data_IF_450992886854
#
_entry.id   IF_450992886854
#
_cell.length_a   1.000
_cell.length_b   1.000
_cell.length_c   1.000
_cell.angle_alpha   90.00
_cell.angle_beta   90.00
_cell.angle_gamma   90.00
#
_symmetry.space_group_name_H-M   'P 1'
#
loop_
_entity.id
_entity.type
_entity.pdbx_description
1 polymer ?
#
# COMPACT_ATOMS: atom_id res chain seq x y z
N UNK A 1 24.89 -0.50 -5.91
CA UNK A 1 24.69 -0.62 -6.89
C UNK A 1 23.44 -1.88 -7.32
N UNK A 2 22.41 -1.50 -7.18
CA UNK A 2 21.27 -2.18 -7.24
C UNK A 2 20.51 -1.78 -8.67
N UNK A 3 20.04 -0.39 -8.62
CA UNK A 3 19.23 -0.26 -9.93
C UNK A 3 19.22 -1.18 -11.55
N UNK A 4 20.43 -1.86 -12.03
CA UNK A 4 20.70 -2.42 -13.18
C UNK A 4 19.78 -3.83 -12.84
N UNK A 5 19.71 -4.33 -11.67
CA UNK A 5 19.44 -5.46 -10.93
C UNK A 5 17.43 -5.78 -11.00
N UNK A 6 17.30 -4.32 -10.83
CA UNK A 6 15.60 -4.22 -10.36
C UNK A 6 14.93 -4.01 -12.17
N UNK A 7 15.68 -3.50 -13.02
CA UNK A 7 15.18 -3.80 -14.41
C UNK A 7 15.03 -5.40 -15.24
N UNK A 8 15.44 -6.17 -14.43
CA UNK A 8 15.27 -7.63 -15.14
C UNK A 8 13.75 -8.33 -14.46
N UNK A 9 13.43 -7.71 -13.20
CA UNK A 9 12.11 -8.34 -12.63
C UNK A 9 10.48 -7.79 -13.22
N UNK A 10 9.92 -8.80 -13.08
CA UNK A 10 8.34 -8.91 -13.83
C UNK A 10 8.04 -7.29 -13.18
N UNK A 11 7.28 -6.98 -13.84
CA UNK A 11 6.77 -5.54 -13.64
C UNK A 11 6.00 -5.43 -12.64
N UNK A 12 4.77 -6.23 -12.23
CA UNK A 12 4.40 -6.63 -10.78
C UNK A 12 5.47 -6.78 -9.34
N UNK A 13 6.92 -7.04 -9.28
CA UNK A 13 7.63 -7.43 -8.62
C UNK A 13 8.28 -6.17 -8.61
N UNK A 14 8.61 -5.65 -9.81
CA UNK A 14 9.32 -3.77 -9.53
C UNK A 14 8.05 -3.23 -9.14
N UNK A 15 7.04 -2.91 -9.01
CA UNK A 15 5.88 -2.05 -8.64
C UNK A 15 5.63 -2.76 -6.96
N UNK A 16 5.62 -3.56 -6.83
CA UNK A 16 5.55 -4.08 -5.26
C UNK A 16 6.99 -3.79 -4.08
N UNK A 17 7.90 -3.70 -5.06
CA UNK A 17 9.44 -3.24 -4.04
C UNK A 17 9.50 -1.87 -4.08
N UNK A 18 8.81 -0.78 -5.25
CA UNK A 18 8.43 0.32 -4.92
C UNK A 18 7.78 0.93 -3.82
N UNK A 19 6.92 0.49 -4.03
CA UNK A 19 4.97 0.24 -2.88
C UNK A 19 6.03 -0.09 -1.62
N UNK A 20 6.85 -1.06 -1.02
CA UNK A 20 7.48 -1.42 -0.29
C UNK A 20 8.44 -0.31 0.31
N UNK A 21 9.33 -0.03 -0.67
CA UNK A 21 9.81 1.72 0.00
C UNK A 21 9.56 2.63 0.15
N UNK A 22 8.41 2.75 0.06
CA UNK A 22 6.89 3.69 0.62
C UNK A 22 7.09 3.91 1.49
N UNK A 23 6.97 5.38 2.72
CA UNK A 23 7.01 5.37 3.95
C UNK A 23 5.61 4.83 4.34
N UNK A 24 5.80 4.39 5.92
CA UNK A 24 4.79 3.82 6.48
C UNK A 24 4.42 4.68 7.61
N UNK A 25 3.28 5.41 7.33
CA UNK A 25 2.85 6.82 8.64
C UNK A 25 2.01 5.98 9.96
N UNK A 26 2.39 6.51 10.97
CA UNK A 26 1.48 6.47 12.03
C UNK A 26 0.45 6.69 12.46
N UNK A 27 -0.07 6.49 13.19
CA UNK A 27 -1.35 7.60 13.68
C UNK A 27 -1.56 8.70 13.74
N UNK A 28 -0.18 9.70 14.02
CA UNK A 28 0.09 10.85 14.07
C UNK A 28 0.07 11.62 13.16
N UNK A 29 0.63 10.65 11.75
CA UNK A 29 0.84 11.12 10.57
C UNK A 29 0.00 11.54 9.51
N UNK A 30 -1.17 10.94 10.20
CA UNK A 30 -2.75 10.24 9.05
C UNK A 30 -3.54 11.01 9.46
N UNK A 31 -4.46 11.71 8.64
CA UNK A 31 -5.87 12.39 8.96
C UNK A 31 -6.74 11.11 9.16
N UNK A 32 -6.80 10.88 10.60
CA UNK A 32 -7.92 9.12 10.81
C UNK A 32 -9.12 9.63 10.09
N UNK A 33 -9.82 11.32 10.38
CA UNK A 33 -11.10 11.35 10.09
C UNK A 33 -11.24 10.65 8.75
N UNK A 34 -10.64 10.87 7.71
CA UNK A 34 -10.63 10.20 6.37
C UNK A 34 -10.31 8.91 6.01
N UNK A 35 -10.58 8.73 4.64
CA UNK A 35 -10.63 6.83 4.22
C UNK A 35 -9.49 7.25 2.88
N UNK A 36 -9.18 5.91 2.93
CA UNK A 36 -8.40 5.30 1.71
C UNK A 36 -9.11 5.89 0.34
N UNK A 37 -8.72 6.76 -0.90
CA UNK A 37 -9.30 7.34 -1.79
C UNK A 37 -9.96 6.30 -2.70
N UNK A 38 -9.02 4.83 -2.47
CA UNK A 38 -9.01 3.62 -2.99
C UNK A 38 -10.14 2.42 -2.79
N UNK A 39 -9.81 1.93 -1.59
CA UNK A 39 -10.46 0.54 -1.02
C UNK A 39 -12.04 1.53 -0.72
N UNK A 40 -11.74 2.74 0.37
CA UNK A 40 -12.80 3.32 0.60
C UNK A 40 -12.88 2.50 2.22
N UNK A 41 -11.96 2.15 3.06
CA UNK A 41 -11.47 1.76 4.53
C UNK A 41 -10.82 2.80 5.02
N UNK A 42 -11.61 3.13 6.10
CA UNK A 42 -11.16 4.18 6.88
C UNK A 42 -9.73 3.76 7.40
N UNK A 43 -8.75 5.06 7.45
CA UNK A 43 -7.47 5.16 7.74
C UNK A 43 -6.75 4.50 9.34
N UNK A 44 -7.99 4.74 10.21
CA UNK A 44 -7.71 4.11 11.51
C UNK A 44 -8.29 2.59 11.45
N UNK A 45 -9.32 2.40 10.68
CA UNK A 45 -9.31 0.53 10.72
C UNK A 45 -8.02 0.02 9.99
N UNK A 46 -7.77 0.85 8.88
CA UNK A 46 -6.24 0.31 7.99
C UNK A 46 -4.81 0.05 9.08
N UNK A 47 -5.11 1.09 9.95
CA UNK A 47 -3.46 1.65 11.07
C UNK A 47 -4.19 -0.02 12.16
N UNK A 48 -5.13 -0.46 12.21
CA UNK A 48 -5.61 -1.20 13.51
C UNK A 48 -5.35 -2.70 13.03
N UNK A 49 -5.20 -2.98 11.59
CA UNK A 49 -5.05 -3.67 10.78
C UNK A 49 -6.00 -4.78 10.85
N UNK A 50 -7.98 -4.09 10.86
CA UNK A 50 -9.19 -4.85 10.56
C UNK A 50 -9.65 -4.56 9.60
N UNK A 51 -9.14 -4.01 8.33
CA UNK A 51 -8.65 -4.39 7.02
C UNK A 51 -8.11 -4.97 6.35
N UNK A 52 -8.97 -5.87 5.26
CA UNK A 52 -8.22 -7.03 4.60
C UNK A 52 -9.48 -7.87 4.33
N UNK A 53 -10.00 -8.33 3.35
CA UNK A 53 -11.31 -8.34 2.28
C UNK A 53 -12.68 -7.50 2.50
N UNK A 54 -12.66 -6.61 1.38
CA UNK A 54 -14.09 -6.81 0.45
C UNK A 54 -13.88 -5.95 -0.76
N UNK A 55 -12.88 -5.77 -1.17
CA UNK A 55 -12.67 -5.24 -2.46
C UNK A 55 -11.78 -5.97 -3.26
N UNK A 56 -11.16 -6.52 -3.41
CA UNK A 56 -9.58 -7.51 -4.00
C UNK A 56 -10.07 -7.91 -5.71
N UNK A 57 -9.89 -6.54 -6.55
CA UNK A 57 -10.10 -6.89 -8.09
C UNK A 57 -9.89 -8.00 -8.52
N UNK A 58 -10.83 -8.63 -8.88
CA UNK A 58 -10.41 -9.95 -9.43
C UNK A 58 -9.87 -10.54 -10.67
N UNK A 59 -8.44 -9.60 -10.89
CA UNK A 59 -7.16 -10.44 -11.30
C UNK A 59 -6.16 -10.97 -10.96
N UNK A 60 -5.80 -11.18 -9.38
CA UNK A 60 -4.77 -12.31 -9.33
C UNK A 60 -5.11 -12.65 -7.38
N UNK A 61 -5.28 -13.95 -7.94
CA UNK A 61 -5.30 -14.68 -6.40
C UNK A 61 -4.53 -14.71 -5.03
N UNK A 62 -4.55 -14.33 -3.73
CA UNK A 62 -4.10 -13.71 -3.08
C UNK A 62 -3.02 -14.76 -2.18
N UNK A 63 -1.62 -14.63 -2.97
CA UNK A 63 -1.04 -15.23 -2.34
C UNK A 63 -0.22 -14.69 -0.93
N UNK A 64 -0.81 -14.76 -0.24
CA UNK A 64 -0.86 -14.99 1.22
C UNK A 64 -0.23 -13.07 1.58
N UNK A 65 -1.45 -12.18 1.45
CA UNK A 65 -1.07 -11.15 2.42
C UNK A 65 0.14 -10.27 2.55
N UNK A 66 1.03 -10.19 1.87
CA UNK A 66 2.20 -9.84 1.80
C UNK A 66 2.62 -8.82 3.01
N UNK A 67 3.01 -9.22 4.11
CA UNK A 67 2.53 -8.12 5.43
C UNK A 67 3.61 -7.54 5.25
N UNK A 68 4.49 -7.41 4.56
CA UNK A 68 4.96 -6.33 4.20
C UNK A 68 4.61 -4.98 3.62
N UNK A 69 3.43 -4.84 2.91
CA UNK A 69 2.50 -4.14 2.09
C UNK A 69 1.12 -3.70 2.88
N UNK A 70 1.88 -3.78 3.95
CA UNK A 70 0.17 -3.12 5.34
C UNK A 70 0.61 -1.78 5.68
N UNK A 71 -0.19 -0.78 5.84
CA UNK A 71 -0.35 0.52 6.66
C UNK A 71 -0.84 1.76 5.38
N UNK A 72 -0.54 2.90 5.83
CA UNK A 72 -0.47 4.02 5.02
C UNK A 72 0.80 4.39 4.46
N UNK A 73 0.85 5.46 3.51
CA UNK A 73 1.71 5.77 2.67
C UNK A 73 1.01 7.17 2.34
N UNK A 74 1.87 8.42 2.46
CA UNK A 74 1.82 9.60 1.25
C UNK A 74 2.58 9.40 0.70
N UNK A 75 2.26 9.87 -0.55
CA UNK A 75 2.48 10.28 -1.91
C UNK A 75 3.78 12.03 -1.94
N UNK A 76 4.91 11.61 -1.82
CA UNK A 76 5.62 12.46 -2.31
C UNK A 76 5.51 13.29 -3.85
N UNK A 77 5.00 14.55 -3.40
CA UNK A 77 4.68 15.62 -5.03
C UNK A 77 2.87 15.94 -4.89
N UNK A 78 2.46 15.05 -4.62
CA UNK A 78 1.07 15.54 -4.81
C UNK A 78 0.06 15.49 -3.21
N UNK A 79 1.09 14.65 -2.13
CA UNK A 79 0.00 15.13 -0.84
C UNK A 79 -0.45 13.88 -0.28
N UNK A 80 -1.51 12.64 -1.58
CA UNK A 80 -2.41 11.73 -1.13
C UNK A 80 -2.31 10.88 -0.19
N UNK A 81 -3.22 10.51 0.39
CA UNK A 81 -3.02 9.42 1.22
C UNK A 81 -3.70 8.13 0.82
N UNK A 82 -3.03 6.81 1.41
CA UNK A 82 -3.56 5.53 0.42
C UNK A 82 -3.09 4.88 1.17
N UNK A 83 -3.82 3.50 1.79
CA UNK A 83 -3.55 1.90 1.98
C UNK A 83 -2.26 1.46 1.18
N UNK A 84 -1.07 1.04 1.39
CA UNK A 84 -0.22 0.66 0.33
C UNK A 84 -0.28 -0.79 -0.24
N UNK A 85 -1.51 -1.47 -0.10
CA UNK A 85 -1.70 -2.92 -0.16
C UNK A 85 -2.90 -2.57 -1.37
N UNK A 86 -3.77 -1.35 -1.71
CA UNK A 86 -4.16 -1.17 -2.67
C UNK A 86 -3.39 -0.14 -3.79
N UNK A 87 -2.09 0.39 -3.84
CA UNK A 87 -1.20 0.62 -4.91
C UNK A 87 -0.55 -0.63 -5.45
N UNK A 88 -0.55 -1.43 -5.67
CA UNK A 88 -0.41 -2.94 -6.81
C UNK A 88 -1.21 -3.09 -7.55
#
# INVERSE_FOLDING_TARGET
>A
MDDVAELHLPVHERIKRIIARLPVLTKKDVPLDDSCPICLNPFDAILEGKVHDEGAFAGEAPEAADSELGGITKLEGCGHFFCRADLI
#
